data_IF_559349030061
#
_entry.id   IF_559349030061
#
_cell.length_a   1.000
_cell.length_b   1.000
_cell.length_c   1.000
_cell.angle_alpha   90.00
_cell.angle_beta   90.00
_cell.angle_gamma   90.00
#
_symmetry.space_group_name_H-M   'P 1'
#
loop_
_entity.id
_entity.type
_entity.pdbx_description
1 polymer ?
#
# COMPACT_ATOMS: atom_id res chain seq x y z
N UNK A 1 13.10 2.38 53.30
CA UNK A 1 12.18 2.80 52.49
C UNK A 1 12.41 2.46 51.22
N UNK A 2 11.82 1.82 50.31
CA UNK A 2 11.87 0.85 48.92
C UNK A 2 10.26 0.55 48.12
N UNK A 3 10.39 1.86 47.14
CA UNK A 3 8.86 1.34 46.40
C UNK A 3 9.72 0.73 44.83
N UNK A 4 8.92 -0.71 45.36
CA UNK A 4 9.03 -1.61 44.44
C UNK A 4 7.91 -1.33 43.40
N UNK A 5 8.69 -0.76 41.90
CA UNK A 5 8.04 -0.69 40.93
C UNK A 5 7.26 -1.95 40.24
N UNK A 6 5.92 -2.54 40.53
CA UNK A 6 5.37 -3.58 39.89
C UNK A 6 5.01 -3.01 38.53
N UNK A 7 5.95 -3.48 37.01
CA UNK A 7 5.69 -3.50 35.98
C UNK A 7 4.57 -4.12 36.07
N UNK A 8 3.44 -3.77 35.34
CA UNK A 8 2.20 -4.26 34.61
C UNK A 8 2.45 -5.49 33.84
N UNK A 9 2.17 -6.63 33.90
CA UNK A 9 2.67 -7.50 32.23
C UNK A 9 2.02 -7.34 31.03
N UNK A 10 0.92 -6.77 30.74
CA UNK A 10 -0.19 -6.08 30.48
C UNK A 10 0.73 -5.14 29.20
N UNK A 11 1.17 -4.16 30.10
CA UNK A 11 1.35 -2.64 29.16
C UNK A 11 2.87 -3.15 28.81
N UNK A 12 3.80 -4.47 29.19
CA UNK A 12 5.04 -4.94 28.52
C UNK A 12 4.42 -5.64 26.90
N UNK A 13 3.76 -6.46 27.65
CA UNK A 13 3.56 -7.75 26.39
C UNK A 13 2.53 -6.50 24.89
N UNK A 14 1.93 -4.97 25.35
CA UNK A 14 1.62 -4.75 24.18
C UNK A 14 3.04 -3.35 23.98
N UNK A 15 4.10 -3.15 24.76
CA UNK A 15 4.81 -2.19 24.35
C UNK A 15 5.74 -2.80 23.37
N UNK A 16 6.24 -4.68 23.85
CA UNK A 16 6.78 -5.53 22.81
C UNK A 16 6.17 -5.84 21.83
N UNK A 17 4.82 -6.07 21.68
CA UNK A 17 4.38 -6.48 20.44
C UNK A 17 4.07 -5.14 19.58
N UNK A 18 4.30 -4.13 19.63
CA UNK A 18 4.66 -2.82 18.89
C UNK A 18 6.08 -3.11 18.53
N UNK A 19 7.02 -2.81 19.30
CA UNK A 19 8.20 -2.85 19.25
C UNK A 19 8.91 -4.29 18.23
N UNK A 20 8.07 -5.23 18.28
CA UNK A 20 8.61 -6.46 17.32
C UNK A 20 8.04 -6.21 15.86
N UNK A 21 6.98 -6.01 15.86
CA UNK A 21 6.20 -5.18 14.35
C UNK A 21 7.11 -4.25 13.91
N UNK A 22 7.37 -3.02 14.54
CA UNK A 22 8.69 -2.23 14.28
C UNK A 22 10.30 -2.35 13.91
N UNK A 23 10.47 -3.77 14.66
CA UNK A 23 11.62 -3.95 14.29
C UNK A 23 11.28 -5.07 12.94
N UNK A 24 9.97 -5.54 12.65
CA UNK A 24 10.20 -6.62 11.81
C UNK A 24 10.16 -5.64 10.19
N UNK A 25 9.36 -4.39 10.49
CA UNK A 25 9.41 -3.19 9.32
C UNK A 25 10.67 -2.94 9.38
N UNK A 26 11.68 -2.94 9.94
CA UNK A 26 13.13 -2.43 9.85
C UNK A 26 13.88 -3.32 8.63
N UNK A 27 13.66 -4.49 8.33
CA UNK A 27 14.28 -5.23 7.16
C UNK A 27 13.48 -6.25 6.32
N UNK A 28 12.24 -5.86 6.24
CA UNK A 28 11.45 -6.29 5.17
C UNK A 28 11.76 -5.91 3.43
N UNK A 29 12.11 -6.67 2.15
CA UNK A 29 12.15 -6.03 1.27
C UNK A 29 10.78 -5.58 0.82
N UNK A 30 10.77 -4.72 -0.21
CA UNK A 30 10.07 -3.95 -0.56
C UNK A 30 9.25 -4.98 -1.54
N UNK A 31 7.89 -5.23 -1.05
CA UNK A 31 7.07 -6.52 -1.46
C UNK A 31 6.40 -5.98 -3.54
N UNK A 32 6.75 -4.46 -3.36
CA UNK A 32 6.64 -3.89 -4.78
C UNK A 32 8.28 -3.89 -5.40
N UNK A 33 8.35 -4.21 -6.69
CA UNK A 33 8.89 -3.93 -7.90
C UNK A 33 8.88 -2.53 -8.51
N UNK A 34 9.21 -1.25 -7.75
CA UNK A 34 8.75 -0.88 -9.05
C UNK A 34 8.88 -0.34 -10.52
N UNK A 35 9.87 -0.92 -10.92
CA UNK A 35 9.96 -1.03 -12.21
C UNK A 35 9.31 -2.47 -12.84
N UNK A 36 9.23 -3.33 -12.40
CA UNK A 36 8.46 -4.30 -12.81
C UNK A 36 7.07 -4.09 -12.70
N UNK A 37 6.53 -3.09 -11.75
CA UNK A 37 5.29 -2.84 -11.76
C UNK A 37 4.99 -1.72 -12.87
N UNK A 38 5.88 -0.59 -13.26
CA UNK A 38 5.54 0.30 -14.10
C UNK A 38 5.65 -0.55 -15.18
N UNK A 39 6.03 -1.89 -16.12
CA UNK A 39 6.36 -2.64 -16.95
C UNK A 39 5.10 -2.95 -17.52
N UNK A 40 4.77 -3.72 -16.11
CA UNK A 40 3.24 -4.53 -16.34
C UNK A 40 2.33 -3.67 -16.35
N UNK A 41 2.03 -2.48 -15.95
CA UNK A 41 0.78 -1.39 -16.28
C UNK A 41 1.11 -1.26 -17.00
N UNK A 42 1.88 -0.71 -18.18
CA UNK A 42 1.72 -0.40 -19.30
C UNK A 42 1.65 -1.81 -20.30
N UNK A 43 1.96 -2.34 -20.43
CA UNK A 43 1.91 -3.92 -20.93
C UNK A 43 0.60 -4.32 -20.75
N UNK A 44 -0.40 -4.46 -19.76
CA UNK A 44 -1.69 -5.26 -19.14
C UNK A 44 -2.80 -3.74 -19.61
N UNK A 45 -2.79 -2.72 -19.45
CA UNK A 45 -3.29 -1.58 -19.18
C UNK A 45 -3.50 -0.73 -20.23
N UNK A 46 -2.05 -0.31 -20.95
CA UNK A 46 -1.55 0.63 -21.92
C UNK A 46 -1.27 2.19 -21.21
N UNK A 47 -1.47 3.29 -21.44
CA UNK A 47 -1.84 4.45 -21.16
C UNK A 47 -0.23 4.73 -21.41
N UNK A 48 0.44 6.18 -20.69
CA UNK A 48 1.55 7.26 -21.00
C UNK A 48 2.25 6.65 -19.88
N UNK A 49 3.68 6.64 -20.08
CA UNK A 49 4.75 5.93 -19.07
C UNK A 49 4.54 7.14 -17.84
N UNK A 50 3.96 8.36 -17.81
CA UNK A 50 3.78 9.48 -16.65
C UNK A 50 2.42 8.45 -15.68
N UNK A 51 1.38 7.90 -16.60
CA UNK A 51 0.15 7.43 -16.15
C UNK A 51 1.05 6.37 -14.81
N UNK A 52 1.60 5.34 -15.52
CA UNK A 52 2.38 4.07 -14.77
C UNK A 52 2.92 4.90 -13.81
N UNK A 53 3.82 5.50 -13.78
CA UNK A 53 4.75 6.10 -12.73
C UNK A 53 4.25 6.77 -11.52
N UNK A 54 2.88 7.14 -11.88
CA UNK A 54 2.37 7.47 -11.00
C UNK A 54 1.71 6.91 -10.36
N UNK A 55 1.07 5.49 -10.97
CA UNK A 55 0.48 4.31 -9.77
C UNK A 55 1.37 3.82 -9.23
N UNK A 56 2.96 3.77 -9.78
CA UNK A 56 4.04 2.74 -9.21
C UNK A 56 4.27 3.68 -7.75
N UNK A 57 4.11 5.04 -7.90
CA UNK A 57 4.53 5.83 -6.79
C UNK A 57 3.50 5.37 -5.72
N UNK A 58 2.12 5.42 -5.97
CA UNK A 58 1.01 5.18 -5.29
C UNK A 58 1.01 4.42 -4.87
N UNK A 59 1.29 2.78 -5.10
CA UNK A 59 1.76 1.71 -4.91
C UNK A 59 2.55 1.24 -4.06
N UNK A 60 3.71 2.26 -3.80
CA UNK A 60 4.70 2.08 -2.96
C UNK A 60 4.45 3.12 -1.67
N UNK A 61 4.09 3.99 -2.04
CA UNK A 61 3.30 5.08 -0.28
C UNK A 61 2.50 3.96 0.14
N UNK A 62 1.61 3.30 -0.76
CA UNK A 62 0.77 2.63 -0.10
C UNK A 62 0.96 1.36 0.86
N UNK A 63 1.89 0.56 0.50
CA UNK A 63 2.62 -0.47 0.90
C UNK A 63 4.04 0.15 1.78
N UNK A 64 4.01 0.61 1.97
CA UNK A 64 5.03 1.25 3.17
C UNK A 64 3.99 2.36 4.08
N UNK A 65 3.14 2.52 3.91
CA UNK A 65 1.58 2.87 5.03
C UNK A 65 1.81 1.48 5.83
N UNK A 66 1.33 0.41 5.14
CA UNK A 66 1.06 -1.06 5.56
C UNK A 66 -0.04 -1.55 5.89
N UNK A 67 -1.02 -0.11 5.56
CA UNK A 67 -2.56 0.02 6.41
C UNK A 67 -3.16 -1.44 5.08
N UNK A 68 -3.10 -1.46 4.10
CA UNK A 68 -3.55 -2.84 3.30
C UNK A 68 -3.28 -4.09 3.83
N UNK A 69 -2.10 -4.33 4.52
CA UNK A 69 -1.93 -5.44 5.58
C UNK A 69 -2.37 -5.54 6.38
N UNK A 70 -2.81 -4.41 7.00
CA UNK A 70 -3.48 -4.17 8.48
C UNK A 70 -4.81 -4.30 8.13
N UNK A 71 -5.39 -3.90 7.46
CA UNK A 71 -7.17 -4.32 6.98
C UNK A 71 -7.10 -5.36 6.27
N UNK A 72 -6.83 -5.87 5.43
CA UNK A 72 -6.94 -6.99 4.29
C UNK A 72 -6.41 -8.60 4.71
N UNK A 73 -5.00 -8.25 5.46
CA UNK A 73 -4.56 -9.44 6.29
C UNK A 73 -3.37 -10.20 5.32
N UNK A 74 -2.66 -9.47 4.08
CA UNK A 74 -2.07 -9.70 3.46
C UNK A 74 -1.03 -8.61 2.73
N UNK A 75 0.32 -8.86 2.37
CA UNK A 75 0.84 -7.58 1.99
C UNK A 75 0.47 -7.48 0.68
N UNK A 76 0.81 -6.31 0.12
CA UNK A 76 0.86 -5.72 -1.07
C UNK A 76 1.95 -5.79 -2.18
N UNK A 77 1.48 -6.96 -2.77
CA UNK A 77 2.63 -7.13 -3.91
C UNK A 77 2.20 -6.57 -5.46
N UNK A 78 3.34 -6.80 -6.20
CA UNK A 78 2.61 -6.06 -7.73
C UNK A 78 1.87 -6.70 -8.17
N UNK A 79 1.50 -8.75 -8.22
CA UNK A 79 0.71 -9.27 -8.58
C UNK A 79 -0.93 -9.33 -8.36
N UNK A 80 -0.65 -8.66 -6.45
CA UNK A 80 -1.78 -8.34 -6.43
C UNK A 80 -2.36 -6.59 -6.50
N UNK A 81 -1.68 -5.73 -6.77
CA UNK A 81 -2.15 -4.59 -7.73
C UNK A 81 -2.56 -4.54 -8.93
N UNK A 82 -2.12 -5.83 -9.70
CA UNK A 82 -2.52 -5.90 -10.98
C UNK A 82 -3.80 -7.09 -10.93
N UNK A 83 -3.58 -7.99 -10.31
CA UNK A 83 -4.94 -8.37 -10.22
C UNK A 83 -6.52 -7.34 -9.71
N UNK A 84 -6.12 -6.75 -9.04
CA UNK A 84 -7.21 -5.90 -8.19
C UNK A 84 -7.25 -4.74 -9.09
N UNK A 85 -6.01 -4.29 -10.10
CA UNK A 85 -6.83 -3.18 -11.20
C UNK A 85 -7.29 -3.81 -12.39
N UNK A 86 -6.71 -5.18 -12.36
CA UNK A 86 -7.75 -5.99 -13.91
C UNK A 86 -9.31 -6.02 -13.46
N UNK A 87 -9.82 -5.92 -12.43
CA UNK A 87 -11.24 -5.76 -11.86
C UNK A 87 -11.81 -4.72 -12.42
N UNK A 88 -11.28 -3.98 -12.49
CA UNK A 88 -11.42 -2.37 -12.93
C UNK A 88 -12.19 -2.55 -14.17
N UNK A 89 -13.14 -1.41 -14.59
CA UNK A 89 -13.51 -0.96 -15.72
C UNK A 89 -12.89 -0.67 -16.79
N UNK A 90 -12.72 -0.91 -18.09
CA UNK A 90 -11.87 -0.16 -19.21
C UNK A 90 -11.00 1.24 -19.12
N UNK A 91 -10.03 1.61 -19.05
CA UNK A 91 -9.51 2.87 -18.79
C UNK A 91 -7.81 2.67 -18.88
N UNK A 92 -7.11 3.56 -18.45
CA UNK A 92 -5.99 4.09 -18.42
C UNK A 92 -5.24 3.55 -16.69
N UNK A 93 -4.04 3.29 -16.72
CA UNK A 93 -3.77 2.63 -14.99
C UNK A 93 -4.44 3.69 -13.91
N UNK A 94 -4.63 4.46 -14.52
CA UNK A 94 -4.63 5.88 -13.13
C UNK A 94 -6.11 5.70 -12.75
N UNK A 95 -7.20 5.82 -13.79
CA UNK A 95 -8.43 5.26 -13.40
C UNK A 95 -9.40 3.74 -12.65
N UNK A 96 -8.12 3.04 -13.34
CA UNK A 96 -8.11 1.53 -12.53
C UNK A 96 -7.56 1.57 -11.25
N UNK A 97 -6.45 2.32 -10.88
CA UNK A 97 -6.20 2.57 -9.47
C UNK A 97 -7.12 3.23 -8.70
N UNK A 98 -7.96 4.76 -9.47
CA UNK A 98 -8.07 5.44 -8.52
C UNK A 98 -9.86 4.40 -8.24
N UNK A 99 -10.40 3.77 -9.04
CA UNK A 99 -10.99 2.93 -9.09
C UNK A 99 -11.22 1.95 -7.58
N UNK A 100 -9.84 1.11 -7.65
CA UNK A 100 -9.87 0.41 -6.78
C UNK A 100 -9.44 0.84 -5.32
N UNK A 101 -8.97 2.31 -5.27
CA UNK A 101 -8.92 3.14 -4.03
C UNK A 101 -10.06 3.21 -3.65
N UNK A 102 -11.13 3.80 -4.41
CA UNK A 102 -12.90 3.94 -4.15
C UNK A 102 -13.14 2.88 -3.29
N UNK A 103 -13.24 1.68 -3.87
CA UNK A 103 -13.59 0.64 -3.30
C UNK A 103 -13.14 0.12 -1.92
N UNK A 104 -11.87 0.61 -1.68
CA UNK A 104 -11.07 0.15 -0.46
C UNK A 104 -11.03 1.67 0.48
N UNK A 105 -11.52 2.55 0.18
CA UNK A 105 -12.47 4.10 0.56
C UNK A 105 -13.51 3.26 1.44
N UNK A 106 -14.48 2.91 0.94
CA UNK A 106 -16.00 2.15 0.66
C UNK A 106 -15.90 1.35 2.08
N UNK A 107 -14.83 0.20 1.98
CA UNK A 107 -14.82 -1.08 2.91
C UNK A 107 -13.88 -0.61 4.16
N UNK A 108 -12.72 0.30 4.16
CA UNK A 108 -12.16 0.34 5.39
C UNK A 108 -11.97 2.29 5.63
N UNK A 109 -11.90 2.46 5.01
CA UNK A 109 -11.77 4.26 5.26
C UNK A 109 -10.62 4.25 5.25
N UNK A 110 -9.93 5.84 4.96
CA UNK A 110 -8.69 6.38 4.84
C UNK A 110 -7.74 6.30 3.57
N UNK A 111 -8.47 5.36 2.72
CA UNK A 111 -7.39 5.36 1.49
C UNK A 111 -7.75 6.24 0.47
N UNK A 112 -8.42 7.27 0.69
CA UNK A 112 -8.73 8.31 -0.65
C UNK A 112 -7.60 9.60 -0.62
N UNK A 113 -6.72 9.27 0.41
CA UNK A 113 -5.17 9.98 0.66
C UNK A 113 -4.25 9.54 -0.52
N UNK A 114 -4.63 7.74 -0.79
CA UNK A 114 -3.47 7.31 -1.82
C UNK A 114 -3.98 7.55 -3.57
N UNK A 115 -5.34 8.25 -3.94
CA UNK A 115 -5.76 8.53 -4.90
C UNK A 115 -5.25 9.42 -5.66
N UNK A 116 -5.05 9.17 -6.89
CA UNK A 116 -4.66 9.84 -8.13
C UNK A 116 -5.58 11.26 -8.39
N UNK A 117 -5.00 12.75 -7.72
CA UNK A 117 -6.17 13.72 -8.54
C UNK A 117 -5.34 14.66 -9.31
N UNK A 118 -4.22 14.25 -9.27
CA UNK A 118 -3.65 15.20 -10.75
C UNK A 118 -2.13 14.44 -10.56
N UNK A 119 -1.99 14.47 -12.19
CA UNK A 119 -0.65 13.82 -12.88
C UNK A 119 -0.11 14.73 -14.09
N UNK A 120 1.08 14.58 -14.15
CA UNK A 120 1.65 14.94 -15.27
C UNK A 120 1.43 14.18 -16.54
N UNK A 121 0.28 14.56 -17.92
CA UNK A 121 0.43 13.44 -19.06
C UNK A 121 1.87 13.27 -19.66
N UNK A 122 2.96 12.62 -19.90
CA UNK A 122 3.62 13.19 -20.78
C UNK A 122 3.57 11.87 -21.47
N UNK A 123 3.20 11.97 -22.75
CA UNK A 123 2.93 11.15 -23.79
C UNK A 123 4.11 10.05 -24.21
#
# INVERSE_FOLDING_TARGET
MWFRYRTDRSSIAIAAARTVKYLQRLRQPVFIDPGKLEVRLRDEFGGTMGQSRVVVRQAVDLADAGRYEDDVGVPLTNEVVLDELADAPDGPPTDRWNWWIGSLEIAYGGYGQFGIRRYRNEE
#
